data_IF_588413618761
#
_entry.id   IF_588413618761
#
_cell.length_a   1.000
_cell.length_b   1.000
_cell.length_c   1.000
_cell.angle_alpha   90.00
_cell.angle_beta   90.00
_cell.angle_gamma   90.00
#
_symmetry.space_group_name_H-M   'P 1'
#
loop_
_entity.id
_entity.type
_entity.pdbx_description
1 polymer ?
#
# COMPACT_ATOMS: atom_id res chain seq x y z
N UNK A 1 -23.62 -38.12 64.78
CA UNK A 1 -22.80 -37.16 65.29
C UNK A 1 -22.59 -37.19 63.35
N UNK A 2 -23.79 -36.26 62.99
CA UNK A 2 -23.71 -34.12 62.72
C UNK A 2 -22.74 -34.34 61.40
N UNK A 3 -22.84 -33.34 60.30
CA UNK A 3 -23.75 -33.34 59.37
C UNK A 3 -23.43 -32.38 58.58
N UNK A 4 -23.90 -32.65 57.39
CA UNK A 4 -24.11 -31.50 56.18
C UNK A 4 -23.12 -30.40 56.04
N UNK A 5 -22.70 -30.18 54.32
CA UNK A 5 -22.58 -29.27 54.17
C UNK A 5 -22.24 -29.21 52.24
N UNK A 6 -23.80 -29.20 51.34
CA UNK A 6 -23.47 -28.73 50.42
C UNK A 6 -23.09 -27.23 50.21
N UNK A 7 -22.21 -26.71 49.22
CA UNK A 7 -21.79 -25.52 48.77
C UNK A 7 -21.17 -25.39 47.78
N UNK A 8 -21.95 -25.71 46.55
CA UNK A 8 -21.47 -25.03 45.38
C UNK A 8 -20.78 -23.68 45.38
N UNK A 9 -19.68 -23.38 44.63
CA UNK A 9 -19.17 -22.45 44.30
C UNK A 9 -19.05 -22.14 43.00
N UNK A 10 -20.14 -21.03 42.61
CA UNK A 10 -19.62 -21.13 40.50
C UNK A 10 -18.58 -20.19 40.32
N UNK A 11 -18.64 -20.25 39.07
CA UNK A 11 -17.65 -19.43 38.02
C UNK A 11 -15.89 -18.67 39.17
N UNK A 12 -15.51 -19.22 38.18
CA UNK A 12 -14.13 -18.62 38.23
C UNK A 12 -14.41 -18.69 36.76
N UNK A 13 -14.23 -17.55 36.19
CA UNK A 13 -14.40 -17.37 34.32
C UNK A 13 -12.65 -17.74 33.95
N UNK A 14 -13.12 -18.99 32.77
CA UNK A 14 -11.41 -18.90 31.64
C UNK A 14 -11.40 -17.74 31.42
N UNK A 15 -10.51 -16.91 31.92
CA UNK A 15 -9.80 -15.93 31.37
C UNK A 15 -9.45 -16.53 29.76
N UNK A 16 -10.37 -15.77 29.08
CA UNK A 16 -9.30 -16.15 27.42
C UNK A 16 -8.74 -15.29 27.30
N UNK A 17 -7.16 -15.83 27.12
CA UNK A 17 -5.99 -15.77 27.30
C UNK A 17 -6.02 -14.89 25.86
N UNK A 18 -5.91 -13.48 26.07
CA UNK A 18 -5.87 -12.62 24.45
C UNK A 18 -5.41 -13.25 23.51
N UNK A 19 -5.57 -13.81 22.71
CA UNK A 19 -5.14 -14.43 21.23
C UNK A 19 -4.55 -13.30 20.43
N UNK A 20 -3.50 -13.59 20.39
CA UNK A 20 -2.73 -12.42 19.38
C UNK A 20 -3.52 -12.49 18.19
N UNK A 21 -3.55 -11.18 17.45
CA UNK A 21 -4.07 -10.71 16.88
C UNK A 21 -3.51 -11.49 14.99
N UNK A 22 -4.53 -11.84 14.41
CA UNK A 22 -3.98 -12.98 13.20
C UNK A 22 -3.58 -12.02 12.26
N UNK A 23 -1.86 -11.66 12.15
CA UNK A 23 -1.48 -11.17 10.92
C UNK A 23 -2.38 -11.18 9.48
N UNK A 24 -2.01 -10.48 8.61
CA UNK A 24 -2.75 -10.22 7.41
C UNK A 24 -2.01 -9.17 6.70
N UNK A 25 -1.60 -9.62 5.45
CA UNK A 25 -0.22 -8.92 4.52
C UNK A 25 -1.23 -8.27 3.13
N UNK A 26 -1.37 -6.72 3.19
CA UNK A 26 -1.54 -6.61 1.95
C UNK A 26 -0.44 -6.05 0.88
N UNK A 27 -0.15 -6.20 -0.34
CA UNK A 27 0.64 -6.11 -1.07
C UNK A 27 0.48 -4.60 -2.27
N UNK A 28 0.86 -3.77 -2.37
CA UNK A 28 1.64 -2.79 -3.44
C UNK A 28 2.50 -2.81 -4.19
N UNK A 29 2.64 -3.03 -5.37
CA UNK A 29 3.70 -3.47 -6.27
C UNK A 29 3.69 -1.77 -7.14
N UNK A 30 5.42 -2.06 -7.25
CA UNK A 30 5.64 -0.63 -7.83
C UNK A 30 7.17 -0.93 -8.23
N UNK A 31 7.68 0.48 -9.57
CA UNK A 31 9.39 0.52 -9.70
C UNK A 31 9.54 1.25 -8.97
N UNK A 32 8.86 2.40 -8.05
CA UNK A 32 9.46 2.77 -6.90
C UNK A 32 10.90 4.06 -7.42
N UNK A 33 10.80 4.29 -8.63
CA UNK A 33 11.86 5.21 -8.97
C UNK A 33 11.44 6.80 -8.94
N UNK A 34 12.54 7.38 -8.25
CA UNK A 34 12.51 8.81 -7.71
C UNK A 34 11.38 8.97 -6.92
N UNK A 35 11.21 8.02 -5.74
CA UNK A 35 9.77 8.09 -4.67
C UNK A 35 9.74 9.78 -4.16
N UNK A 36 8.60 9.80 -4.65
CA UNK A 36 8.28 11.35 -4.36
C UNK A 36 6.33 11.29 -3.54
N UNK A 37 6.09 12.51 -3.78
CA UNK A 37 4.62 12.24 -3.04
C UNK A 37 3.19 12.02 -3.16
N UNK A 38 3.48 11.35 -4.54
CA UNK A 38 2.30 10.45 -5.05
C UNK A 38 2.75 8.89 -4.69
N UNK A 39 3.91 8.71 -4.50
CA UNK A 39 3.99 7.34 -4.31
C UNK A 39 4.17 7.12 -2.96
N UNK A 40 4.28 8.23 -1.71
CA UNK A 40 3.88 8.37 -0.56
C UNK A 40 2.82 8.03 -0.28
N UNK A 41 1.86 9.24 -0.64
CA UNK A 41 0.52 9.28 -0.98
C UNK A 41 -0.13 7.61 -1.30
N UNK A 42 -0.02 7.21 -2.27
CA UNK A 42 -0.54 5.69 -2.72
C UNK A 42 0.02 4.71 -1.44
N UNK A 43 1.28 4.62 -0.93
CA UNK A 43 1.31 4.33 0.44
C UNK A 43 0.28 4.48 1.71
N UNK A 44 0.13 5.45 1.90
CA UNK A 44 -0.55 6.14 2.73
C UNK A 44 -2.25 5.49 2.52
N UNK A 45 -2.61 5.65 1.13
CA UNK A 45 -3.97 5.05 1.29
C UNK A 45 -4.43 3.52 1.33
N UNK A 46 -3.04 2.92 0.76
CA UNK A 46 -2.89 1.41 1.01
C UNK A 46 -3.05 1.44 2.65
N UNK A 47 -2.20 1.92 3.68
CA UNK A 47 -2.47 1.54 4.78
C UNK A 47 -3.91 2.20 5.68
N UNK A 48 -5.02 3.35 4.69
CA UNK A 48 -6.10 3.33 5.07
C UNK A 48 -6.74 2.14 5.05
N UNK A 49 -6.48 1.63 3.71
CA UNK A 49 -7.45 0.25 3.56
C UNK A 49 -7.05 -1.20 4.48
N UNK A 50 -5.70 -1.13 4.68
CA UNK A 50 -5.13 -1.62 5.82
C UNK A 50 -6.32 -1.85 7.26
N UNK A 51 -6.42 -0.52 7.45
CA UNK A 51 -7.60 -0.17 8.22
C UNK A 51 -8.83 -0.83 8.36
N UNK A 52 -9.47 -0.06 7.40
CA UNK A 52 -10.57 -0.74 6.50
C UNK A 52 -10.96 -2.31 6.64
N UNK A 53 -10.08 -3.18 6.15
CA UNK A 53 -9.94 -4.48 6.22
C UNK A 53 -10.14 -4.67 7.59
N UNK A 54 -8.73 -4.02 8.61
CA UNK A 54 -8.99 -4.39 9.67
C UNK A 54 -10.66 -4.38 10.93
N UNK A 55 -10.69 -3.32 10.23
CA UNK A 55 -12.23 -3.02 11.24
C UNK A 55 -13.68 -3.87 10.44
N UNK A 56 -13.46 -4.50 9.29
CA UNK A 56 -14.28 -5.13 8.83
C UNK A 56 -13.74 -6.56 9.17
N UNK A 57 -13.05 -6.98 9.54
CA UNK A 57 -12.21 -8.13 10.14
C UNK A 57 -13.19 -8.15 11.79
N UNK A 58 -12.83 -7.27 12.31
CA UNK A 58 -13.17 -7.15 13.60
C UNK A 58 -14.99 -7.46 13.92
N UNK A 59 -15.64 -6.33 13.00
CA UNK A 59 -17.00 -6.51 12.82
C UNK A 59 -17.28 -7.77 12.77
N UNK A 60 -16.65 -9.26 12.14
CA UNK A 60 -16.82 -10.33 11.92
C UNK A 60 -16.44 -11.12 12.73
N UNK A 61 -16.02 -10.73 13.76
CA UNK A 61 -15.43 -10.97 15.44
C UNK A 61 -13.93 -12.22 14.72
N UNK A 62 -12.87 -11.62 14.28
CA UNK A 62 -11.59 -11.78 13.88
C UNK A 62 -10.61 -10.67 14.76
N UNK A 63 -10.22 -10.79 15.21
CA UNK A 63 -8.62 -9.90 16.14
C UNK A 63 -7.91 -10.19 14.58
N UNK A 64 -7.85 -9.11 13.58
CA UNK A 64 -6.37 -8.92 13.11
C UNK A 64 -5.44 -7.98 13.03
N UNK A 65 -4.12 -7.91 12.63
CA UNK A 65 -3.45 -6.79 12.31
C UNK A 65 -3.17 -6.98 10.97
N UNK A 66 -3.18 -5.64 10.24
CA UNK A 66 -2.89 -5.58 8.56
C UNK A 66 -1.40 -5.06 7.95
N UNK A 67 -0.45 -5.78 7.79
CA UNK A 67 0.66 -5.17 7.44
C UNK A 67 1.02 -4.64 5.72
N UNK A 68 1.74 -3.76 5.65
CA UNK A 68 1.44 -3.42 4.13
C UNK A 68 2.74 -3.58 3.58
N UNK A 69 2.82 -4.11 2.69
CA UNK A 69 4.14 -5.12 2.03
C UNK A 69 3.92 -4.22 0.83
N UNK A 70 5.25 -3.89 0.27
CA UNK A 70 5.64 -3.27 -0.65
C UNK A 70 6.83 -3.85 -1.68
N UNK A 71 6.32 -4.13 -3.11
CA UNK A 71 6.60 -4.78 -3.94
C UNK A 71 7.68 -4.33 -5.24
N UNK A 72 9.03 -4.49 -5.22
CA UNK A 72 10.04 -4.14 -6.19
C UNK A 72 9.53 -4.84 -7.11
N UNK A 73 9.36 -4.36 -8.38
CA UNK A 73 9.44 -4.77 -9.41
C UNK A 73 11.31 -4.61 -9.74
N UNK A 74 11.96 -5.95 -10.51
CA UNK A 74 13.50 -6.10 -10.95
C UNK A 74 13.76 -4.82 -12.07
N UNK A 75 14.54 -4.14 -11.81
CA UNK A 75 14.99 -3.34 -12.70
C UNK A 75 15.19 -3.89 -14.11
N UNK A 76 15.98 -5.02 -14.35
CA UNK A 76 16.15 -5.62 -16.03
C UNK A 76 14.93 -5.82 -16.14
N UNK A 77 13.54 -6.36 -15.55
CA UNK A 77 12.39 -6.66 -15.85
C UNK A 77 11.62 -5.87 -16.89
N UNK A 78 11.45 -4.24 -15.83
CA UNK A 78 10.63 -2.92 -16.46
C UNK A 78 11.68 -2.26 -17.57
N UNK A 79 13.30 -2.53 -17.39
CA UNK A 79 13.78 -2.04 -18.85
C UNK A 79 13.48 -2.83 -20.10
N UNK A 80 13.44 -4.22 -19.68
CA UNK A 80 12.75 -5.25 -21.07
C UNK A 80 11.35 -4.52 -21.48
N UNK A 81 10.36 -4.16 -21.11
CA UNK A 81 9.22 -3.83 -20.96
C UNK A 81 8.85 -2.38 -21.38
N UNK A 82 9.36 -1.55 -20.29
CA UNK A 82 9.07 0.14 -20.65
C UNK A 82 9.80 0.73 -21.36
N UNK A 83 11.28 -0.20 -22.00
CA UNK A 83 11.99 1.17 -22.22
C UNK A 83 12.87 2.12 -21.19
N UNK A 84 14.25 2.17 -21.30
CA UNK A 84 14.41 3.34 -20.67
C UNK A 84 15.68 3.11 -19.40
N UNK A 85 16.38 3.82 -18.83
CA UNK A 85 17.04 3.43 -17.72
C UNK A 85 16.21 4.22 -16.14
N UNK A 86 16.74 3.47 -15.13
CA UNK A 86 15.76 3.70 -13.91
C UNK A 86 17.50 5.29 -13.37
N UNK A 87 16.76 5.85 -13.09
CA UNK A 87 17.37 6.75 -12.12
C UNK A 87 18.24 5.81 -10.63
N UNK A 88 17.34 4.93 -10.39
CA UNK A 88 17.32 4.36 -8.70
C UNK A 88 17.74 3.33 -8.88
N UNK A 89 18.84 2.71 -8.24
CA UNK A 89 19.48 1.17 -8.25
C UNK A 89 18.21 0.75 -7.16
N UNK A 90 17.99 -0.80 -7.13
CA UNK A 90 16.87 -1.59 -6.28
C UNK A 90 17.27 -1.07 -4.69
N UNK A 91 18.40 -1.17 -4.40
CA UNK A 91 19.16 -0.98 -3.29
C UNK A 91 18.06 0.70 -2.36
N UNK A 92 18.48 1.52 -3.56
CA UNK A 92 17.96 2.79 -3.01
C UNK A 92 16.58 2.62 -3.21
N UNK A 93 15.99 2.02 -4.07
CA UNK A 93 14.34 2.27 -3.50
C UNK A 93 14.12 1.62 -2.50
N UNK A 94 14.62 0.18 -2.20
CA UNK A 94 14.64 -0.45 -0.72
C UNK A 94 14.43 0.40 0.03
N UNK A 95 15.66 1.54 0.34
CA UNK A 95 16.03 2.36 1.40
C UNK A 95 15.33 3.21 1.49
N UNK A 96 14.66 3.55 0.37
CA UNK A 96 13.46 4.49 0.49
C UNK A 96 12.44 4.29 1.06
N UNK A 97 11.62 3.11 0.77
CA UNK A 97 10.34 2.00 0.88
C UNK A 97 10.52 1.76 2.82
N UNK A 98 11.78 1.49 3.05
CA UNK A 98 12.05 1.15 4.58
C UNK A 98 11.84 2.42 5.38
N UNK A 99 12.07 3.23 4.68
CA UNK A 99 12.12 4.59 5.58
C UNK A 99 11.04 5.46 5.41
N UNK A 100 9.87 4.72 4.66
CA UNK A 100 8.66 4.90 4.73
C UNK A 100 7.42 4.40 5.81
N UNK A 101 6.80 5.24 7.08
CA UNK A 101 6.22 4.68 7.98
C UNK A 101 5.18 4.45 7.92
N UNK A 102 4.35 3.95 6.59
CA UNK A 102 3.40 3.27 6.34
C UNK A 102 3.95 1.49 5.52
N UNK A 103 5.43 1.38 5.56
CA UNK A 103 5.82 0.09 4.79
C UNK A 103 5.84 -1.04 6.22
N UNK A 104 5.27 -2.15 6.30
CA UNK A 104 5.69 -3.00 7.23
C UNK A 104 6.73 -3.97 6.76
N UNK A 105 6.67 -4.10 5.43
CA UNK A 105 7.73 -5.19 5.06
C UNK A 105 7.72 -5.29 3.08
N UNK A 106 8.71 -5.57 2.91
CA UNK A 106 9.26 -5.48 1.40
C UNK A 106 9.35 -6.95 0.75
N UNK A 107 8.92 -6.95 -0.47
CA UNK A 107 9.00 -8.00 -1.42
C UNK A 107 9.72 -7.63 -2.73
N UNK A 108 10.76 -8.89 -2.43
CA UNK A 108 11.60 -8.20 -3.98
C UNK A 108 10.94 -9.19 -5.09
N UNK A 109 11.85 -9.07 -6.22
CA UNK A 109 11.48 -9.33 -7.53
C UNK A 109 10.18 -9.76 -8.01
N UNK A 110 9.55 -8.88 -7.64
CA UNK A 110 8.27 -9.24 -8.20
C UNK A 110 7.97 -9.15 -9.66
N UNK A 111 7.93 -10.26 -10.67
CA UNK A 111 7.73 -9.76 -11.44
C UNK A 111 6.66 -8.91 -11.99
N UNK A 112 6.88 -8.55 -13.46
CA UNK A 112 6.02 -7.48 -13.94
C UNK A 112 5.19 -8.31 -15.33
N UNK A 113 4.46 -9.10 -14.68
CA UNK A 113 3.52 -9.92 -15.32
C UNK A 113 2.08 -9.77 -14.89
N UNK A 114 1.02 -10.18 -15.34
CA UNK A 114 -0.20 -10.71 -14.82
C UNK A 114 -0.02 -11.43 -13.18
N UNK A 115 -0.16 -10.83 -12.23
CA UNK A 115 -0.15 -11.08 -10.37
C UNK A 115 -1.29 -12.31 -10.43
N UNK A 116 -0.88 -13.20 -10.19
CA UNK A 116 -1.36 -14.61 -9.73
C UNK A 116 -1.76 -14.62 -8.26
N UNK A 117 -3.07 -15.57 -8.04
CA UNK A 117 -3.20 -15.79 -6.92
C UNK A 117 -2.18 -16.47 -6.24
N UNK A 118 -1.53 -17.56 -6.86
CA UNK A 118 -0.08 -18.58 -6.24
C UNK A 118 0.78 -17.56 -5.75
N UNK A 119 1.18 -16.65 -6.65
CA UNK A 119 1.94 -15.27 -5.68
C UNK A 119 1.47 -15.16 -4.90
N UNK A 120 0.83 -14.27 -4.77
CA UNK A 120 -0.18 -13.86 -3.27
C UNK A 120 -0.24 -14.78 -2.30
N UNK A 121 -0.15 -16.48 -2.77
CA UNK A 121 -0.65 -17.73 -1.67
C UNK A 121 1.13 -17.81 -1.06
N UNK A 122 1.77 -17.34 -1.97
CA UNK A 122 3.64 -18.24 -2.23
C UNK A 122 4.07 -17.44 -1.05
N UNK A 123 4.00 -15.76 -1.14
CA UNK A 123 4.38 -14.50 -0.15
C UNK A 123 3.40 -14.25 1.22
N UNK A 124 2.56 -14.88 1.55
CA UNK A 124 1.26 -14.56 2.46
C UNK A 124 0.86 -13.60 2.22
N UNK A 125 0.28 -13.20 0.84
CA UNK A 125 -0.41 -11.95 0.43
C UNK A 125 -2.07 -11.76 0.57
N UNK A 126 -2.94 -11.29 1.64
CA UNK A 126 -4.20 -11.81 1.32
C UNK A 126 -4.64 -10.76 0.61
N UNK A 127 -4.46 -9.25 -0.05
CA UNK A 127 -4.67 -8.79 -0.68
C UNK A 127 -3.64 -7.85 -1.43
N UNK A 128 -3.81 -7.52 -2.66
CA UNK A 128 -3.39 -6.37 -3.82
C UNK A 128 -4.20 -5.80 -4.04
N UNK A 129 -3.41 -4.28 -3.56
CA UNK A 129 -3.67 -3.49 -4.12
C UNK A 129 -2.92 -1.74 -5.15
N UNK A 130 -3.83 -1.41 -5.69
CA UNK A 130 -3.08 -1.07 -6.85
C UNK A 130 -4.66 0.45 -7.35
N UNK A 131 -3.12 1.31 -7.61
CA UNK A 131 -4.22 2.47 -8.13
C UNK A 131 -5.54 2.13 -9.32
N UNK A 132 -6.04 3.14 -9.69
CA UNK A 132 -7.30 3.25 -10.12
C UNK A 132 -7.15 3.86 -11.86
N UNK A 133 -5.63 3.31 -12.18
CA UNK A 133 -4.92 3.28 -13.20
C UNK A 133 -5.11 2.30 -14.34
N UNK A 134 -5.47 2.00 -15.57
CA UNK A 134 -5.25 0.98 -16.43
C UNK A 134 -4.27 0.35 -16.25
N UNK A 135 -3.56 -1.06 -15.39
CA UNK A 135 -2.58 -1.13 -15.30
C UNK A 135 -2.96 -2.93 -16.10
N UNK A 136 -2.34 -2.57 -17.79
CA UNK A 136 -2.72 -4.16 -18.48
C UNK A 136 -1.28 -3.90 -18.69
N UNK A 137 -0.61 -5.67 -19.14
CA UNK A 137 0.28 -6.24 -19.81
C UNK A 137 0.36 -5.42 -21.37
N UNK A 138 1.51 -6.01 -21.82
CA UNK A 138 1.95 -5.80 -23.29
C UNK A 138 0.75 -6.47 -24.29
N UNK A 139 0.18 -7.33 -24.22
CA UNK A 139 -0.81 -8.07 -24.85
C UNK A 139 -2.24 -7.75 -24.23
N UNK A 140 -2.28 -6.65 -23.58
CA UNK A 140 -4.14 -6.28 -23.19
C UNK A 140 -4.25 -6.89 -22.32
N UNK A 141 -3.48 -7.81 -21.76
CA UNK A 141 -4.34 -8.97 -20.10
C UNK A 141 -4.31 -7.82 -19.18
N UNK A 142 -5.07 -7.93 -18.48
CA UNK A 142 -5.57 -7.35 -17.37
C UNK A 142 -4.22 -7.95 -16.21
N UNK A 143 -3.39 -6.34 -15.43
CA UNK A 143 -2.33 -7.08 -14.30
C UNK A 143 -2.70 -7.74 -13.33
N UNK A 144 -3.98 -7.62 -13.00
CA UNK A 144 -4.72 -7.69 -11.71
C UNK A 144 -6.21 -8.47 -12.15
N UNK A 145 -6.51 -8.91 -13.02
CA UNK A 145 -7.37 -10.03 -13.35
C UNK A 145 -7.81 -11.38 -12.52
N UNK A 146 -6.79 -11.74 -12.50
CA UNK A 146 -6.60 -13.20 -11.62
C UNK A 146 -6.86 -12.82 -10.53
N UNK A 147 -6.26 -12.16 -9.50
CA UNK A 147 -6.69 -11.11 -8.40
C UNK A 147 -7.90 -10.53 -8.04
N UNK A 148 -8.52 -10.18 -8.81
CA UNK A 148 -10.25 -9.38 -8.85
C UNK A 148 -11.17 -10.54 -8.99
N UNK A 149 -10.94 -11.59 -9.72
CA UNK A 149 -11.47 -12.94 -10.15
C UNK A 149 -11.20 -13.63 -8.53
N UNK A 150 -10.56 -13.54 -7.99
CA UNK A 150 -10.69 -14.02 -6.54
C UNK A 150 -11.04 -13.43 -5.57
N UNK A 151 -11.36 -11.91 -5.68
CA UNK A 151 -12.11 -11.22 -4.74
C UNK A 151 -10.95 -10.47 -3.54
N UNK A 152 -9.73 -10.87 -4.29
CA UNK A 152 -8.53 -10.39 -3.50
C UNK A 152 -7.86 -8.88 -3.53
N UNK A 153 -8.82 -8.19 -3.95
CA UNK A 153 -8.05 -6.96 -5.00
C UNK A 153 -8.75 -5.62 -4.12
N UNK A 154 -8.55 -4.67 -4.27
CA UNK A 154 -8.55 -3.56 -3.37
C UNK A 154 -7.60 -2.36 -4.41
N UNK A 155 -8.77 -0.98 -4.71
CA UNK A 155 -8.20 0.29 -5.53
C UNK A 155 -8.12 1.38 -4.49
N UNK A 156 -7.22 2.36 -4.78
CA UNK A 156 -7.16 3.66 -4.28
C UNK A 156 -7.27 4.89 -5.74
N UNK A 157 -7.23 5.80 -5.03
CA UNK A 157 -7.59 7.14 -6.17
C UNK A 157 -5.53 7.43 -6.95
N UNK A 158 -5.32 7.51 -7.67
CA UNK A 158 -3.73 7.66 -7.80
C UNK A 158 -3.98 9.44 -7.94
N UNK A 159 -2.35 9.89 -6.96
CA UNK A 159 -2.60 11.27 -7.09
C UNK A 159 -2.05 12.16 -8.27
N UNK A 160 -2.88 12.96 -8.44
CA UNK A 160 -2.49 13.96 -9.47
C UNK A 160 -1.56 14.73 -9.70
N UNK A 161 -1.15 15.49 -10.62
CA UNK A 161 0.05 16.26 -10.95
C UNK A 161 1.67 15.41 -10.37
N UNK A 162 1.51 14.81 -9.78
CA UNK A 162 3.06 14.57 -10.24
C UNK A 162 3.46 13.18 -10.53
N UNK A 163 4.56 12.76 -11.13
CA UNK A 163 4.85 11.68 -11.83
C UNK A 163 6.36 11.74 -12.08
N UNK A 164 7.03 10.29 -12.09
CA UNK A 164 8.61 10.49 -12.44
C UNK A 164 8.98 11.03 -13.57
N UNK A 165 7.90 11.03 -14.62
CA UNK A 165 8.00 11.27 -15.62
C UNK A 165 8.39 13.33 -15.67
N UNK A 166 7.41 13.69 -14.95
CA UNK A 166 6.86 15.01 -14.49
C UNK A 166 8.49 15.55 -13.47
N UNK A 167 9.25 14.77 -13.01
CA UNK A 167 10.38 15.04 -12.45
C UNK A 167 11.31 15.37 -13.16
N UNK A 168 11.59 13.62 -14.14
CA UNK A 168 12.70 13.74 -14.87
C UNK A 168 12.22 15.25 -15.73
N UNK A 169 11.26 15.34 -16.37
CA UNK A 169 11.49 16.64 -17.65
C UNK A 169 11.55 18.20 -16.47
N UNK A 170 10.75 17.79 -15.72
CA UNK A 170 11.77 18.90 -14.82
C UNK A 170 12.94 19.16 -14.28
N UNK A 171 13.52 18.10 -14.64
CA UNK A 171 15.21 17.84 -14.51
C UNK A 171 16.10 18.60 -15.51
N UNK A 172 15.23 17.99 -16.54
CA UNK A 172 15.82 18.57 -18.39
C UNK A 172 15.38 19.44 -18.09
N UNK A 173 14.40 20.36 -18.26
CA UNK A 173 13.41 21.46 -18.30
C UNK A 173 14.37 22.78 -18.22
N UNK A 174 14.97 22.41 -16.52
CA UNK A 174 16.39 23.20 -16.07
C UNK A 174 17.11 23.23 -16.66
N UNK A 175 17.44 23.06 -17.53
CA UNK A 175 18.63 22.97 -18.86
C UNK A 175 18.52 24.77 -19.21
N UNK A 176 19.95 25.31 -19.26
CA UNK A 176 20.14 27.02 -19.44
C UNK A 176 18.98 27.37 -20.55
N UNK A 177 17.85 27.96 -20.40
CA UNK A 177 17.01 28.36 -21.44
C UNK A 177 15.60 28.51 -21.31
N UNK A 178 14.97 27.51 -20.22
CA UNK A 178 13.23 27.48 -20.52
C UNK A 178 12.56 27.55 -19.19
N UNK A 179 11.42 28.61 -19.59
CA UNK A 179 10.85 29.45 -18.55
C UNK A 179 10.14 28.58 -17.32
N UNK A 180 10.44 28.43 -16.41
CA UNK A 180 10.35 27.11 -15.04
C UNK A 180 9.21 27.59 -14.57
N UNK A 181 8.86 28.90 -14.28
CA UNK A 181 7.94 29.36 -13.04
C UNK A 181 6.54 29.00 -12.89
N UNK A 182 5.66 28.23 -13.81
CA UNK A 182 3.77 28.17 -13.29
C UNK A 182 3.83 26.77 -13.11
N UNK A 183 4.42 25.54 -13.61
CA UNK A 183 4.61 24.43 -12.43
C UNK A 183 4.84 24.30 -10.47
N UNK A 184 5.38 25.56 -10.62
CA UNK A 184 5.84 25.19 -9.26
C UNK A 184 4.83 25.15 -7.65
N UNK A 185 4.06 26.27 -8.50
CA UNK A 185 3.10 26.22 -7.24
C UNK A 185 1.68 25.21 -6.78
N UNK A 186 1.55 24.38 -7.86
CA UNK A 186 0.22 23.15 -7.54
C UNK A 186 0.74 22.23 -6.66
N UNK A 187 2.35 21.78 -6.97
CA UNK A 187 3.00 20.96 -5.76
C UNK A 187 3.53 21.52 -4.80
N UNK A 188 3.33 22.33 -4.34
CA UNK A 188 4.15 23.12 -3.12
C UNK A 188 2.78 22.70 -2.44
N UNK A 189 1.56 23.74 -2.86
CA UNK A 189 0.58 23.46 -2.12
C UNK A 189 0.15 22.20 -1.61
N UNK A 190 0.03 21.40 -2.32
CA UNK A 190 -0.57 19.92 -1.80
C UNK A 190 0.42 19.35 -1.07
N UNK A 191 2.02 19.57 -0.91
CA UNK A 191 2.55 19.40 -0.23
C UNK A 191 3.15 19.48 1.49
N UNK A 192 2.18 20.73 1.58
CA UNK A 192 2.33 21.50 2.84
C UNK A 192 0.98 20.66 3.25
N UNK A 193 -0.85 20.75 2.35
CA UNK A 193 -1.89 19.76 2.82
C UNK A 193 -1.42 18.70 3.14
N UNK A 194 -0.37 17.92 2.34
CA UNK A 194 -0.22 16.19 2.93
C UNK A 194 0.57 16.30 4.15
N UNK A 195 1.42 17.43 5.07
CA UNK A 195 2.68 17.40 5.95
C UNK A 195 1.29 17.73 7.43
N UNK A 196 0.48 18.17 6.95
CA UNK A 196 -0.82 18.50 8.61
C UNK A 196 -1.46 17.31 8.73
N UNK A 197 -1.46 15.98 8.07
CA UNK A 197 -2.20 14.62 8.30
C UNK A 197 -3.65 14.35 8.05
N UNK A 198 -3.96 13.38 8.60
CA UNK A 198 -5.30 13.13 8.51
C UNK A 198 -6.63 14.11 9.22
N UNK A 199 -7.06 14.78 9.14
CA UNK A 199 -8.59 15.66 9.67
C UNK A 199 -9.96 14.97 8.70
N UNK A 200 -11.07 14.27 9.73
CA UNK A 200 -12.02 14.32 9.40
C UNK A 200 -12.62 15.08 8.88
N UNK A 201 -13.49 15.21 8.03
CA UNK A 201 -14.40 15.95 7.10
C UNK A 201 -15.35 16.44 8.18
N UNK A 202 -15.87 17.47 9.10
CA UNK A 202 -16.50 17.56 9.74
C UNK A 202 -17.90 17.99 8.72
N UNK A 203 -18.31 17.19 8.91
CA UNK A 203 -20.07 17.60 7.81
C UNK A 203 -20.83 19.11 8.42
N UNK A 204 -20.51 19.80 6.93
CA UNK A 204 -21.33 21.23 7.43
C UNK A 204 -22.25 20.95 7.28
N UNK A 205 -22.95 21.33 8.59
CA UNK A 205 -24.35 21.50 9.05
C UNK A 205 -24.70 23.03 7.94
N UNK A 206 -25.97 22.99 7.27
CA UNK A 206 -26.72 23.80 6.70
C UNK A 206 -27.15 25.12 7.27
#
# INVERSE_FOLDING_TARGET
MVDTNTIGDSAEGSGELLRSPRTMRILICGCWDLMHTGHFNAIRQVATIAHEIEREKELEGERVRVEVVAGIHPNKEIRRVKGGEFVCSEEEKETMLRSCKWVDDIVHDVPYKPLTVEFLDKHRIDYAVHGDDIAKASDGTDMYGYVKEAGRYREFRRSECISTTTLINRILGCSPGANANEAFSLTSRRMTEFSRGYRPIESASK
#
